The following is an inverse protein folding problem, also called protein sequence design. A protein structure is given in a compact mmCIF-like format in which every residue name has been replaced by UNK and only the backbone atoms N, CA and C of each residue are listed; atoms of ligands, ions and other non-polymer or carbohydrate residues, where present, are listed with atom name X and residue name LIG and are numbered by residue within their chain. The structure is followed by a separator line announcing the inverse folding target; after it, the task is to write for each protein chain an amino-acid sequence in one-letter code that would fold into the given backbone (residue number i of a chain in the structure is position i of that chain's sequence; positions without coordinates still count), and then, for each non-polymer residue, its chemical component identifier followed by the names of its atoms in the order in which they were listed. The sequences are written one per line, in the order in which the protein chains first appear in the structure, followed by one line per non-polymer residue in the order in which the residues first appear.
data_IF_334613579150
#
_entry.id   IF_334613579150
#
_cell.length_a   1.000
_cell.length_b   1.000
_cell.length_c   1.000
_cell.angle_alpha   90.00
_cell.angle_beta   90.00
_cell.angle_gamma   90.00
#
_symmetry.space_group_name_H-M   'P 1'
#
loop_
_entity.id
_entity.type
_entity.pdbx_description
1 polymer ?
#
# COMPACT_ATOMS: atom_id res chain seq x y z
N UNK A 1 -12.30 -6.67 8.20
CA UNK A 1 -13.36 -5.96 8.13
C UNK A 1 -14.68 -6.27 8.81
N UNK A 2 -14.86 -8.03 8.39
CA UNK A 2 -16.02 -8.63 9.55
C UNK A 2 -16.09 -8.32 11.47
N UNK A 3 -15.53 -7.85 11.82
CA UNK A 3 -15.11 -7.70 13.47
C UNK A 3 -16.26 -6.59 13.51
N UNK A 4 -15.94 -5.17 12.41
CA UNK A 4 -17.30 -4.82 12.56
C UNK A 4 -18.67 -4.65 11.97
N UNK A 5 -18.88 -5.93 11.59
CA UNK A 5 -20.51 -6.27 11.45
C UNK A 5 -21.30 -6.46 12.04
N UNK A 6 -22.27 -5.94 12.62
CA UNK A 6 -23.26 -6.36 13.18
C UNK A 6 -24.15 -7.30 12.72
N UNK A 7 -23.89 -9.25 12.80
CA UNK A 7 -24.57 -9.85 12.14
C UNK A 7 -24.94 -10.70 12.93
N UNK A 8 -26.72 -10.35 12.52
CA UNK A 8 -27.68 -11.01 13.01
C UNK A 8 -27.98 -12.20 11.95
N UNK A 9 -27.84 -13.32 11.95
CA UNK A 9 -27.92 -14.50 11.36
C UNK A 9 -28.21 -16.11 12.60
N UNK A 10 -29.23 -16.83 12.75
CA UNK A 10 -29.12 -17.77 13.69
C UNK A 10 -28.50 -19.16 13.43
N UNK A 11 -27.80 -18.68 11.72
CA UNK A 11 -26.44 -19.81 11.68
C UNK A 11 -25.38 -19.95 12.66
N UNK A 12 -24.67 -18.72 13.08
CA UNK A 12 -23.51 -18.42 13.48
C UNK A 12 -23.56 -17.85 15.64
N UNK A 13 -23.03 -18.80 16.15
CA UNK A 13 -23.19 -18.77 17.56
C UNK A 13 -22.45 -17.42 18.07
N UNK A 14 -21.22 -17.05 17.61
CA UNK A 14 -20.37 -15.91 17.49
C UNK A 14 -19.70 -15.16 16.16
N UNK A 15 -19.19 -13.94 16.30
CA UNK A 15 -18.38 -13.93 15.18
C UNK A 15 -17.19 -14.10 14.81
N UNK A 16 -16.64 -15.43 15.59
CA UNK A 16 -15.73 -16.04 15.21
C UNK A 16 -15.52 -17.08 14.09
N UNK A 17 -16.64 -17.67 14.14
CA UNK A 17 -17.06 -18.87 13.21
C UNK A 17 -17.43 -18.00 11.86
N UNK A 18 -18.16 -17.01 12.09
CA UNK A 18 -18.49 -16.27 10.51
C UNK A 18 -16.97 -15.46 9.83
N UNK A 19 -16.29 -14.82 10.37
CA UNK A 19 -14.42 -14.23 10.20
C UNK A 19 -14.24 -15.81 9.29
N UNK A 20 -14.14 -16.97 10.22
CA UNK A 20 -13.42 -17.86 9.45
C UNK A 20 -14.31 -18.56 8.45
N UNK A 21 -15.33 -18.73 8.63
CA UNK A 21 -16.19 -19.15 6.94
C UNK A 21 -16.09 -18.23 5.90
N UNK A 22 -15.59 -16.48 6.11
CA UNK A 22 -15.25 -16.01 5.01
C UNK A 22 -13.77 -16.05 4.47
N UNK A 23 -12.65 -16.14 5.42
CA UNK A 23 -11.63 -16.67 5.40
C UNK A 23 -11.44 -17.75 4.38
N UNK A 24 -12.37 -19.21 4.67
CA UNK A 24 -12.39 -20.00 3.82
C UNK A 24 -12.60 -19.82 2.60
N UNK A 25 -13.89 -18.77 2.45
CA UNK A 25 -14.52 -18.28 0.54
C UNK A 25 -13.46 -17.67 0.39
N UNK A 26 -13.20 -16.50 1.11
CA UNK A 26 -11.79 -16.16 0.23
C UNK A 26 -10.79 -17.04 -0.18
N UNK A 27 -10.29 -17.78 0.66
CA UNK A 27 -9.42 -18.56 0.54
C UNK A 27 -9.39 -19.46 -1.29
N UNK A 28 -10.68 -19.77 -1.48
CA UNK A 28 -11.36 -20.40 -2.75
C UNK A 28 -11.09 -19.17 -3.62
N UNK A 29 -11.66 -17.92 -3.59
CA UNK A 29 -11.92 -17.20 -4.99
C UNK A 29 -9.98 -16.97 -4.95
N UNK A 30 -9.05 -16.73 -4.13
CA UNK A 30 -8.17 -16.04 -4.02
C UNK A 30 -7.12 -17.31 -5.13
N UNK A 31 -7.46 -18.57 -4.74
CA UNK A 31 -7.00 -19.96 -5.10
C UNK A 31 -7.56 -19.55 -6.94
N UNK A 32 -8.70 -19.53 -7.49
CA UNK A 32 -8.97 -20.06 -8.69
C UNK A 32 -8.38 -18.62 -8.85
N UNK A 33 -7.94 -17.16 -8.71
CA UNK A 33 -7.65 -16.15 -9.84
C UNK A 33 -6.35 -16.50 -9.76
N UNK A 34 -5.28 -17.26 -8.78
CA UNK A 34 -4.24 -17.83 -9.09
C UNK A 34 -4.00 -18.90 -10.09
N UNK A 35 -4.94 -19.67 -10.21
CA UNK A 35 -5.16 -21.00 -10.81
C UNK A 35 -5.68 -19.95 -12.40
N UNK A 36 -6.50 -19.21 -12.53
CA UNK A 36 -6.67 -18.20 -13.59
C UNK A 36 -5.40 -17.48 -14.13
N UNK A 37 -4.29 -17.78 -13.25
CA UNK A 37 -2.69 -16.86 -13.79
C UNK A 37 -2.86 -15.48 -13.19
N UNK A 38 -2.95 -14.52 -12.20
CA UNK A 38 -2.64 -14.21 -11.34
C UNK A 38 -1.87 -14.12 -10.65
N UNK A 39 -1.04 -13.58 -10.39
CA UNK A 39 0.83 -13.55 -9.67
C UNK A 39 1.24 -12.58 -8.79
N UNK A 40 0.71 -11.42 -8.92
CA UNK A 40 0.23 -10.63 -7.84
C UNK A 40 -0.99 -10.30 -7.32
N UNK A 41 -1.45 -9.98 -6.09
CA UNK A 41 -2.48 -10.31 -5.46
C UNK A 41 -2.62 -9.03 -3.77
N UNK A 42 -3.16 -8.09 -3.80
CA UNK A 42 -3.54 -7.20 -3.04
C UNK A 42 -4.58 -7.40 -1.77
N UNK A 43 -4.01 -7.57 -0.75
CA UNK A 43 -5.51 -7.76 0.40
C UNK A 43 -5.52 -6.22 0.84
N UNK A 44 -6.54 -5.68 1.14
CA UNK A 44 -6.70 -5.09 2.42
C UNK A 44 -7.27 -4.97 3.81
N UNK A 45 -5.85 -5.01 4.82
CA UNK A 45 -6.49 -5.54 5.92
C UNK A 45 -5.86 -4.28 7.07
N UNK A 46 -6.75 -3.60 7.14
CA UNK A 46 -6.68 -2.77 7.91
C UNK A 46 -7.01 -2.82 9.66
N UNK A 47 -7.01 -3.86 9.80
CA UNK A 47 -8.19 -4.10 10.93
C UNK A 47 -6.85 -4.65 12.10
N UNK A 48 -5.92 -5.13 12.01
CA UNK A 48 -5.07 -5.73 12.95
C UNK A 48 -3.89 -4.52 13.94
N UNK A 49 -3.69 -3.31 12.91
CA UNK A 49 -3.56 -2.49 13.86
C UNK A 49 -3.96 -1.54 14.26
N UNK A 50 -5.35 -1.22 13.86
CA UNK A 50 -6.48 -0.73 14.80
C UNK A 50 -7.12 -1.67 15.95
N UNK A 51 -6.43 -3.16 15.64
CA UNK A 51 -6.89 -3.77 16.99
C UNK A 51 -5.19 -4.21 18.38
N UNK A 52 -4.55 -3.71 17.35
CA UNK A 52 -3.19 -4.11 18.11
C UNK A 52 -3.30 -2.91 18.84
N UNK A 53 -3.69 -1.54 18.27
CA UNK A 53 -3.96 -0.37 18.85
C UNK A 53 -5.13 -0.04 20.28
N UNK A 54 -5.35 -1.00 19.87
CA UNK A 54 -7.04 -0.93 20.53
C UNK A 54 -6.65 -2.02 22.34
N UNK A 55 -6.57 -3.21 21.74
CA UNK A 55 -6.44 -4.16 22.97
C UNK A 55 -4.85 -4.40 23.02
N UNK A 56 -4.26 -3.85 22.48
CA UNK A 56 -2.69 -4.53 22.25
C UNK A 56 -2.10 -5.82 21.14
N UNK A 57 -1.23 -6.27 20.46
CA UNK A 57 -1.14 -6.96 19.92
C UNK A 57 -1.00 -8.52 20.18
N UNK A 58 -0.82 -8.95 21.38
CA UNK A 58 -0.78 -10.23 21.91
C UNK A 58 -2.41 -10.09 22.26
N UNK A 59 -3.22 -9.84 22.39
CA UNK A 59 -4.39 -9.79 22.50
C UNK A 59 -5.05 -11.32 21.57
N UNK A 60 -6.11 -12.36 22.66
CA UNK A 60 -6.48 -12.78 21.32
C UNK A 60 -7.30 -12.85 20.56
N UNK A 61 -8.14 -11.71 20.43
CA UNK A 61 -8.50 -11.09 19.41
C UNK A 61 -7.23 -11.23 17.93
N UNK A 62 -6.12 -10.53 18.25
CA UNK A 62 -5.17 -10.23 17.18
C UNK A 62 -4.63 -11.53 16.66
N UNK A 63 -4.95 -12.19 17.78
CA UNK A 63 -4.01 -13.62 17.30
C UNK A 63 -5.17 -14.23 16.71
N UNK A 64 -6.30 -14.01 16.73
CA UNK A 64 -7.41 -15.09 16.16
C UNK A 64 -7.24 -14.34 14.52
N UNK A 65 -7.78 -13.09 14.44
CA UNK A 65 -7.29 -12.33 13.34
C UNK A 65 -6.43 -12.58 12.19
N UNK A 66 -5.02 -12.86 12.51
CA UNK A 66 -4.08 -13.27 12.38
C UNK A 66 -4.41 -14.36 11.88
N UNK A 67 -4.46 -15.38 12.62
CA UNK A 67 -4.82 -16.43 12.00
C UNK A 67 -5.73 -17.14 11.39
N UNK A 68 -6.86 -16.24 11.26
CA UNK A 68 -7.61 -16.01 9.97
C UNK A 68 -7.31 -15.47 8.86
N UNK A 69 -6.82 -14.48 8.74
CA UNK A 69 -5.91 -13.96 7.46
C UNK A 69 -4.93 -14.96 6.91
N UNK A 70 -4.30 -15.63 7.73
CA UNK A 70 -3.49 -16.71 7.11
C UNK A 70 -4.10 -17.56 6.70
N UNK A 71 -4.99 -18.58 6.89
CA UNK A 71 -6.38 -19.28 6.40
C UNK A 71 -6.43 -18.96 5.50
N UNK A 72 -6.90 -17.22 5.30
CA UNK A 72 -7.72 -16.88 3.64
C UNK A 72 -6.08 -16.61 2.62
N UNK A 73 -5.31 -16.60 3.21
CA UNK A 73 -4.47 -16.56 2.20
C UNK A 73 -3.23 -18.13 2.50
N UNK A 74 -4.03 -18.97 2.71
CA UNK A 74 -2.87 -20.32 2.50
C UNK A 74 -3.09 -20.86 0.83
N UNK A 75 -2.00 -21.50 0.66
CA UNK A 75 -1.66 -21.95 -0.78
C UNK A 75 -1.48 -21.04 -1.23
N UNK A 76 -1.21 -19.90 -1.57
CA UNK A 76 -0.60 -18.59 -2.29
C UNK A 76 0.63 -18.59 -2.44
N UNK A 77 1.54 -19.77 -2.26
CA UNK A 77 3.29 -19.02 -2.10
C UNK A 77 3.76 -19.04 -3.50
N UNK A 78 3.44 -19.50 -4.84
CA UNK A 78 3.69 -18.93 -5.97
C UNK A 78 2.95 -17.82 -6.45
N UNK A 79 2.37 -16.82 -5.29
CA UNK A 79 1.59 -15.72 -5.76
C UNK A 79 2.05 -14.42 -5.18
N UNK A 80 3.28 -13.23 -5.61
CA UNK A 80 3.11 -12.33 -4.92
C UNK A 80 2.30 -11.27 -4.41
N UNK A 81 1.88 -11.51 -2.36
CA UNK A 81 1.22 -11.45 -1.93
C UNK A 81 1.13 -10.16 -1.17
N UNK A 82 0.53 -8.96 -1.45
CA UNK A 82 0.73 -7.98 -1.18
C UNK A 82 -0.86 -7.43 0.07
N UNK A 83 -0.34 -6.99 1.61
CA UNK A 83 -1.00 -6.59 2.78
C UNK A 83 -1.21 -5.15 3.14
N UNK A 84 -2.20 -4.37 1.99
CA UNK A 84 -2.35 -3.03 2.70
C UNK A 84 -3.32 -2.40 3.64
N UNK A 85 -2.42 -1.75 4.67
CA UNK A 85 -2.98 -1.21 5.86
C UNK A 85 -3.16 0.56 5.56
N UNK A 86 -4.12 1.06 6.22
CA UNK A 86 -4.05 2.50 6.08
C UNK A 86 -5.22 2.89 7.84
N UNK A 87 -5.31 3.88 8.03
CA UNK A 87 -5.86 5.00 9.04
C UNK A 87 -7.24 5.23 8.74
N UNK A 88 -7.93 4.49 7.64
CA UNK A 88 -9.30 4.62 7.33
C UNK A 88 -9.71 5.99 6.35
N UNK A 89 -10.63 5.97 5.73
CA UNK A 89 -11.01 7.12 4.83
C UNK A 89 -12.12 7.08 4.50
N UNK A 90 -13.25 7.63 5.23
CA UNK A 90 -14.42 8.04 5.12
C UNK A 90 -14.75 8.86 4.95
N UNK A 91 -14.95 9.81 3.37
CA UNK A 91 -15.46 10.85 3.03
C UNK A 91 -13.68 11.78 2.96
N UNK A 92 -13.06 10.90 2.79
CA UNK A 92 -11.58 11.50 2.96
C UNK A 92 -10.41 12.16 4.25
N UNK A 93 -11.45 11.55 5.05
CA UNK A 93 -11.37 11.95 6.24
C UNK A 93 -10.30 10.51 7.07
N UNK A 94 -9.53 11.13 8.13
CA UNK A 94 -8.80 9.81 9.04
C UNK A 94 -10.00 9.33 10.25
N UNK A 95 -10.22 8.36 10.54
CA UNK A 95 -10.81 7.37 11.16
C UNK A 95 -9.96 7.69 13.00
N UNK A 96 -8.67 7.63 12.86
CA UNK A 96 -7.88 7.82 14.09
C UNK A 96 -6.67 8.79 13.92
N UNK A 97 -6.50 9.61 15.03
CA UNK A 97 -5.48 10.92 14.67
C UNK A 97 -4.01 10.34 14.93
N UNK A 98 -4.08 10.17 16.29
CA UNK A 98 -3.03 9.24 17.30
C UNK A 98 -2.45 7.89 17.03
N UNK A 99 -2.16 7.67 16.11
CA UNK A 99 -2.08 6.37 15.59
C UNK A 99 -0.65 6.08 15.11
N UNK A 100 0.26 4.78 15.48
CA UNK A 100 1.02 4.08 14.71
C UNK A 100 0.93 2.92 14.44
N UNK A 101 2.09 2.50 13.64
CA UNK A 101 2.48 1.61 13.23
C UNK A 101 3.31 0.66 14.39
N UNK A 102 3.84 1.05 15.52
CA UNK A 102 4.60 0.40 16.45
C UNK A 102 4.46 -0.41 17.16
N UNK A 103 3.11 -0.63 17.87
CA UNK A 103 2.30 -1.63 18.11
C UNK A 103 1.75 -2.86 17.07
N UNK A 104 1.99 -2.72 15.89
CA UNK A 104 1.62 -3.89 14.98
C UNK A 104 2.30 -4.34 13.73
N UNK A 105 3.75 -3.52 14.06
CA UNK A 105 5.16 -4.06 12.82
C UNK A 105 5.06 -5.22 12.64
N UNK A 106 5.72 -6.24 14.11
CA UNK A 106 6.35 -7.50 13.96
C UNK A 106 4.84 -8.31 13.42
N UNK A 107 3.51 -7.77 13.72
CA UNK A 107 2.56 -8.58 12.79
C UNK A 107 2.56 -8.78 12.05
N UNK A 108 2.77 -7.84 11.05
CA UNK A 108 3.09 -7.76 9.66
C UNK A 108 4.27 -8.32 9.34
N UNK A 109 5.68 -7.88 9.80
CA UNK A 109 6.63 -8.38 9.12
C UNK A 109 6.82 -10.44 9.60
N UNK A 110 6.39 -10.24 10.44
CA UNK A 110 6.56 -11.94 11.47
C UNK A 110 5.55 -12.73 11.38
N UNK A 111 4.34 -12.19 11.71
CA UNK A 111 3.35 -13.21 12.00
C UNK A 111 2.21 -13.33 10.67
N UNK A 112 1.76 -12.39 10.12
CA UNK A 112 1.40 -12.48 8.44
C UNK A 112 1.83 -12.52 7.54
N UNK A 113 0.96 -13.86 6.76
CA UNK A 113 2.03 -14.16 5.40
C UNK A 113 1.62 -12.81 4.82
N UNK A 114 2.63 -12.67 3.75
CA UNK A 114 2.57 -12.18 2.64
C UNK A 114 3.54 -11.14 2.24
N UNK A 115 4.32 -10.98 1.13
CA UNK A 115 5.58 -10.41 0.34
C UNK A 115 6.07 -8.99 1.09
N UNK A 116 4.48 -7.96 0.18
CA UNK A 116 4.93 -6.54 0.63
C UNK A 116 3.72 -6.20 1.50
N UNK A 117 4.48 -5.17 2.71
CA UNK A 117 3.22 -4.90 3.03
C UNK A 117 3.63 -3.18 2.95
N UNK A 118 2.09 -2.52 2.21
CA UNK A 118 2.16 -1.32 1.83
C UNK A 118 0.95 -0.47 2.71
N UNK A 119 1.66 0.64 3.19
CA UNK A 119 1.48 1.40 4.55
C UNK A 119 1.48 3.39 4.16
N UNK A 120 0.05 3.39 4.51
CA UNK A 120 -0.18 5.12 4.96
C UNK A 120 0.94 5.54 5.40
N UNK A 121 1.54 6.74 4.82
CA UNK A 121 2.52 7.31 5.23
C UNK A 121 3.08 8.74 5.30
N UNK A 122 2.46 8.90 3.94
CA UNK A 122 2.65 10.34 3.36
C UNK A 122 1.72 11.51 3.95
N UNK A 123 0.40 11.22 4.43
CA UNK A 123 -0.88 12.21 5.31
C UNK A 123 -0.10 11.66 6.63
N UNK A 124 1.21 11.24 7.27
CA UNK A 124 1.62 11.49 8.39
C UNK A 124 3.02 11.89 8.22
N UNK A 125 3.45 12.54 7.85
CA UNK A 125 5.02 13.04 7.34
C UNK A 125 5.35 12.33 7.86
N UNK A 126 5.89 10.73 7.40
CA UNK A 126 6.63 9.44 7.40
C UNK A 126 7.17 9.03 8.98
N UNK A 127 6.61 9.51 9.59
CA UNK A 127 6.42 9.41 11.10
C UNK A 127 7.10 7.98 11.94
N UNK A 128 6.30 7.34 10.74
CA UNK A 128 6.74 5.43 11.75
C UNK A 128 7.93 4.91 9.98
N UNK A 129 9.08 5.61 9.75
CA UNK A 129 9.83 5.19 9.39
C UNK A 129 10.72 4.45 9.76
N UNK A 130 11.20 5.55 11.17
CA UNK A 130 12.26 4.86 12.37
C UNK A 130 11.70 3.64 12.64
N UNK A 131 10.73 3.01 12.67
CA UNK A 131 10.19 2.06 13.55
C UNK A 131 11.32 0.49 12.59
N UNK A 132 11.45 1.07 11.16
CA UNK A 132 12.05 -0.29 10.08
C UNK A 132 13.55 -0.16 11.06
N UNK A 133 13.86 1.05 11.65
CA UNK A 133 15.70 0.89 11.80
C UNK A 133 16.10 -0.31 12.56
N UNK A 134 15.56 -1.18 13.45
CA UNK A 134 15.80 -2.45 13.66
C UNK A 134 16.15 -3.66 12.83
N UNK A 135 15.16 -3.50 11.65
CA UNK A 135 14.79 -4.73 11.12
C UNK A 135 15.73 -4.25 9.45
N UNK A 136 16.36 -3.55 9.36
CA UNK A 136 17.02 -3.25 8.32
C UNK A 136 17.84 -3.98 7.65
N UNK A 137 18.44 -4.26 8.11
CA UNK A 137 19.62 -5.65 7.84
C UNK A 137 19.04 -6.60 7.74
N UNK A 138 17.87 -7.32 8.16
CA UNK A 138 17.15 -8.57 7.80
C UNK A 138 15.47 -8.53 7.90
N UNK A 139 15.62 -7.53 6.78
CA UNK A 139 13.97 -7.02 6.44
C UNK A 139 13.68 -8.22 5.43
N UNK A 140 13.39 -8.93 5.26
CA UNK A 140 12.20 -10.44 4.73
C UNK A 140 11.86 -9.66 3.82
N UNK A 141 10.74 -8.99 3.92
CA UNK A 141 9.86 -8.51 3.14
C UNK A 141 9.78 -7.11 2.72
N UNK A 142 9.55 -6.61 1.27
CA UNK A 142 9.01 -5.60 0.69
C UNK A 142 8.24 -4.36 1.75
N UNK A 143 8.86 -3.29 1.74
CA UNK A 143 7.83 -2.37 2.16
C UNK A 143 7.28 -1.38 1.61
N UNK A 144 6.58 -1.29 1.14
CA UNK A 144 5.34 -0.30 0.12
C UNK A 144 5.20 1.17 0.92
N UNK A 145 6.00 2.03 0.58
CA UNK A 145 5.70 3.27 1.23
C UNK A 145 4.51 4.19 0.77
N UNK A 146 3.47 4.65 1.57
CA UNK A 146 3.02 5.94 0.87
C UNK A 146 3.92 7.17 0.51
N UNK A 147 4.23 7.39 -0.55
CA UNK A 147 4.96 8.66 -1.03
C UNK A 147 3.91 9.68 -1.54
N UNK A 148 2.67 9.38 -1.79
CA UNK A 148 1.83 10.36 -2.49
C UNK A 148 0.33 10.13 -1.71
N UNK A 149 -0.62 11.45 -1.09
CA UNK A 149 -1.74 11.19 -0.50
C UNK A 149 -2.67 11.22 -1.48
N UNK A 150 -3.61 10.51 -0.81
CA UNK A 150 -5.04 10.37 -1.74
C UNK A 150 -6.01 11.21 -1.33
N UNK A 151 -5.73 11.94 -0.09
CA UNK A 151 -6.60 12.62 0.26
C UNK A 151 -6.24 14.36 -0.02
N UNK A 152 -5.61 14.75 -0.64
CA UNK A 152 -5.40 15.81 -0.94
C UNK A 152 -5.14 15.74 -2.67
N UNK A 153 -6.02 16.63 -3.18
CA UNK A 153 -6.25 16.84 -4.69
C UNK A 153 -5.00 17.27 -5.05
N UNK A 154 -4.15 18.20 -4.92
CA UNK A 154 -3.19 18.48 -5.65
C UNK A 154 -2.45 17.37 -6.11
N UNK A 155 -1.94 17.47 -7.71
CA UNK A 155 -0.88 16.37 -7.83
C UNK A 155 0.59 16.79 -7.30
N UNK A 156 1.34 15.52 -6.84
CA UNK A 156 2.45 15.81 -6.28
C UNK A 156 3.93 16.19 -7.53
N UNK A 157 4.56 16.62 -7.39
CA UNK A 157 5.56 16.94 -8.23
C UNK A 157 6.87 15.85 -7.77
N UNK A 158 7.14 15.03 -9.39
CA UNK A 158 8.57 14.10 -8.92
C UNK A 158 9.41 14.16 -7.64
N UNK A 159 10.00 15.78 -7.59
CA UNK A 159 10.54 15.52 -6.75
C UNK A 159 10.60 15.83 -5.55
N UNK A 160 9.00 16.05 -4.97
CA UNK A 160 8.49 15.84 -3.43
C UNK A 160 8.88 14.18 -3.29
N UNK A 161 7.87 13.79 -4.29
CA UNK A 161 8.16 11.69 -3.93
C UNK A 161 9.49 11.54 -3.90
N UNK A 162 10.69 11.63 -4.71
CA UNK A 162 12.03 11.52 -4.81
C UNK A 162 11.94 11.92 -2.82
N UNK A 163 11.69 12.83 -2.68
CA UNK A 163 12.12 13.57 -1.44
C UNK A 163 11.85 12.39 0.01
N UNK A 164 10.66 11.91 -0.29
CA UNK A 164 10.14 10.97 0.56
C UNK A 164 10.82 9.56 0.71
N UNK A 165 11.49 9.65 -0.69
CA UNK A 165 11.76 7.96 -0.81
C UNK A 165 13.35 7.94 0.03
N UNK A 166 13.79 8.95 -0.33
CA UNK A 166 15.14 9.37 0.32
C UNK A 166 15.10 9.44 1.52
N UNK A 167 13.60 9.78 2.49
CA UNK A 167 13.64 9.58 3.59
C UNK A 167 13.23 8.09 3.94
N UNK A 168 12.62 7.61 3.14
CA UNK A 168 12.76 6.00 3.01
C UNK A 168 13.99 5.04 3.48
N UNK A 169 14.52 5.33 2.40
CA UNK A 169 16.25 4.62 2.50
C UNK A 169 17.23 4.88 3.43
N UNK A 170 16.79 5.33 4.26
CA UNK A 170 17.73 5.91 5.63
C UNK A 170 17.21 4.83 6.62
N UNK A 171 16.16 3.76 6.67
CA UNK A 171 15.86 2.82 7.25
C UNK A 171 15.58 1.41 6.33
N UNK A 172 14.87 1.87 5.58
CA UNK A 172 14.69 0.36 4.42
C UNK A 172 15.74 0.81 3.28
N UNK A 173 16.49 -0.73 3.23
CA UNK A 173 17.40 -0.93 1.74
C UNK A 173 16.36 -0.56 0.51
N UNK A 174 17.22 -0.23 -0.50
CA UNK A 174 16.77 0.24 -1.77
C UNK A 174 15.98 -1.44 -2.65
N UNK A 175 16.67 -2.23 -2.36
CA UNK A 175 16.23 -3.94 -2.61
C UNK A 175 14.87 -4.02 -1.80
N UNK A 176 14.16 -3.75 -0.63
CA UNK A 176 13.24 -3.81 -0.17
C UNK A 176 12.34 -2.69 -0.33
N UNK A 177 12.30 -1.59 -0.87
CA UNK A 177 11.88 -0.30 -0.47
C UNK A 177 10.68 -0.58 -2.19
N UNK A 178 9.32 -0.48 -1.90
CA UNK A 178 8.60 -0.17 -2.89
C UNK A 178 7.74 1.12 -2.71
N UNK A 179 7.34 1.95 -3.78
CA UNK A 179 6.96 2.97 -3.30
C UNK A 179 5.39 2.80 -4.01
N UNK A 180 4.22 3.23 -3.04
CA UNK A 180 3.36 3.46 -3.75
C UNK A 180 2.33 4.83 -3.07
N UNK A 181 0.92 4.89 -3.52
CA UNK A 181 0.03 5.95 -2.91
C UNK A 181 0.11 5.46 -1.69
N UNK A 182 -0.64 6.09 -0.55
CA UNK A 182 -0.99 6.10 1.07
C UNK A 182 -2.28 5.26 0.75
N UNK A 183 -3.17 5.18 -0.25
CA UNK A 183 -4.41 4.52 -0.39
C UNK A 183 -5.31 4.88 -1.91
N UNK A 184 -6.13 4.03 -2.07
CA UNK A 184 -7.00 4.35 -3.35
C UNK A 184 -7.19 5.28 -3.34
N UNK A 185 -7.05 5.86 -4.84
CA UNK A 185 -7.38 7.42 -5.40
C UNK A 185 -9.29 6.94 -5.31
N UNK A 186 -9.72 6.28 -5.58
CA UNK A 186 -11.44 6.03 -5.88
C UNK A 186 -11.80 6.94 -4.99
N UNK A 187 -11.83 8.01 -4.55
CA UNK A 187 -12.37 8.49 -3.70
C UNK A 187 -13.24 9.85 -4.11
N UNK A 188 -14.00 10.90 -3.06
CA UNK A 188 -14.64 11.78 -3.57
C UNK A 188 -14.17 12.65 -3.79
N UNK A 189 -13.96 13.68 -5.32
CA UNK A 189 -13.60 14.55 -5.78
C UNK A 189 -11.85 14.30 -6.17
N UNK A 190 -11.37 12.83 -6.29
CA UNK A 190 -10.28 12.81 -6.93
C UNK A 190 -10.62 12.21 -8.08
N UNK A 191 -10.90 13.15 -9.77
CA UNK A 191 -11.37 12.31 -10.57
C UNK A 191 -10.18 11.78 -11.33
N UNK A 192 -10.26 11.15 -12.58
CA UNK A 192 -9.52 10.30 -12.95
C UNK A 192 -8.03 10.94 -13.02
N UNK A 193 -7.90 12.24 -13.56
CA UNK A 193 -7.10 12.91 -14.51
C UNK A 193 -5.79 13.02 -12.99
N UNK A 194 -7.03 13.88 -11.99
CA UNK A 194 -5.46 13.65 -10.90
C UNK A 194 -5.37 12.27 -10.33
N UNK A 195 -6.05 11.24 -10.11
CA UNK A 195 -5.17 9.94 -10.26
C UNK A 195 -4.38 9.78 -10.95
N UNK A 196 -4.10 9.89 -12.48
CA UNK A 196 -3.16 9.83 -13.38
C UNK A 196 -2.04 10.56 -12.84
N UNK A 197 -2.17 11.55 -12.84
CA UNK A 197 -0.55 12.81 -12.56
C UNK A 197 0.40 12.33 -11.07
N UNK A 198 -1.06 11.68 -10.02
CA UNK A 198 -0.13 11.27 -8.82
C UNK A 198 0.36 10.26 -9.38
N UNK A 199 -0.20 8.99 -9.90
CA UNK A 199 0.39 8.02 -10.07
C UNK A 199 1.94 8.03 -11.23
N UNK A 200 1.63 9.23 -12.45
CA UNK A 200 2.59 9.19 -13.15
C UNK A 200 3.88 9.89 -12.05
N UNK A 201 3.30 10.75 -11.14
CA UNK A 201 4.45 11.20 -10.57
C UNK A 201 5.16 10.34 -9.23
N UNK A 202 4.62 8.71 -8.69
CA UNK A 202 5.12 7.94 -8.26
C UNK A 202 6.55 7.95 -9.20
N UNK A 203 5.83 7.31 -10.08
CA UNK A 203 6.91 6.54 -10.94
C UNK A 203 7.86 7.35 -11.76
N UNK A 204 8.08 8.69 -11.93
CA UNK A 204 8.72 9.44 -11.93
C UNK A 204 9.93 9.86 -10.70
N UNK A 205 9.21 10.28 -9.48
CA UNK A 205 9.42 10.00 -8.32
C UNK A 205 10.66 9.10 -8.41
N UNK A 206 10.43 8.19 -8.20
CA UNK A 206 11.63 6.57 -8.76
C UNK A 206 12.18 6.50 -9.47
N UNK A 207 12.32 7.36 -10.62
CA UNK A 207 13.67 7.95 -12.04
C UNK A 207 14.09 8.52 -11.12
N UNK A 208 14.16 9.27 -10.42
CA UNK A 208 14.57 10.28 -9.72
C UNK A 208 15.80 10.06 -9.20
N UNK A 209 15.61 9.01 -8.10
CA UNK A 209 16.01 7.82 -7.21
C UNK A 209 17.23 7.06 -7.24
N UNK A 210 16.59 6.19 -8.63
CA UNK A 210 16.70 5.46 -9.73
C UNK A 210 18.39 6.32 -10.02
N UNK A 211 18.23 7.08 -10.62
CA UNK A 211 19.59 7.54 -11.44
C UNK A 211 20.57 8.58 -10.37
N UNK A 212 19.93 8.77 -9.03
CA UNK A 212 20.99 8.96 -8.24
C UNK A 212 21.75 8.04 -7.28
N UNK A 213 20.77 6.52 -7.69
CA UNK A 213 21.57 5.26 -7.04
C UNK A 213 22.46 4.77 -7.84
N UNK A 214 22.68 5.03 -9.02
CA UNK A 214 23.07 4.86 -10.55
C UNK A 214 22.21 3.27 -10.71
N UNK A 215 21.14 3.22 -10.43
CA UNK A 215 20.08 1.91 -10.72
C UNK A 215 19.51 2.33 -12.19
N UNK A 216 18.76 1.17 -13.05
CA UNK A 216 18.15 1.31 -14.09
C UNK A 216 17.00 2.05 -13.96
N UNK A 217 16.60 3.14 -14.90
CA UNK A 217 15.10 3.86 -15.08
C UNK A 217 13.90 2.91 -15.83
N UNK A 218 13.11 3.36 -15.39
CA UNK A 218 12.07 2.92 -16.29
C UNK A 218 11.31 3.53 -17.05
N UNK A 219 11.25 3.55 -18.13
CA UNK A 219 10.30 4.49 -19.27
C UNK A 219 8.52 4.96 -18.50
N UNK A 220 8.33 5.91 -18.58
CA UNK A 220 6.66 6.15 -18.07
C UNK A 220 6.31 7.22 -18.90
N UNK A 221 5.53 5.88 -19.82
CA UNK A 221 4.53 6.49 -20.72
C UNK A 221 3.66 7.75 -20.35
N UNK A 222 3.27 7.52 -19.56
CA UNK A 222 2.14 8.54 -18.47
C UNK A 222 3.08 9.82 -18.84
N UNK A 223 4.54 9.79 -18.09
CA UNK A 223 5.07 11.11 -18.05
C UNK A 223 5.39 11.42 -19.68
N UNK A 224 4.99 11.00 -20.61
CA UNK A 224 5.38 11.54 -21.94
C UNK A 224 4.87 12.50 -22.41
N UNK A 225 5.25 13.75 -22.57
CA UNK A 225 4.49 15.09 -23.51
C UNK A 225 3.21 14.74 -24.74
N UNK A 226 3.89 13.83 -25.58
CA UNK A 226 3.01 13.35 -26.69
C UNK A 226 1.64 12.84 -26.29
N UNK A 227 1.77 12.24 -25.24
CA UNK A 227 0.86 11.21 -24.63
C UNK A 227 0.04 11.96 -23.26
N UNK A 228 0.25 12.93 -22.96
CA UNK A 228 -0.56 13.97 -22.22
C UNK A 228 -2.07 14.53 -23.08
N UNK A 229 -2.88 13.96 -22.31
CA UNK A 229 -4.26 14.39 -22.90
C UNK A 229 -4.40 16.05 -23.43
N UNK A 230 -3.84 17.25 -21.49
CA UNK A 230 -3.65 18.00 -22.14
C UNK A 230 -2.84 18.93 -22.46
N UNK A 231 -2.85 18.88 -24.22
CA UNK A 231 -2.31 19.76 -24.63
C UNK A 231 -2.66 21.04 -24.45
N UNK A 232 -1.93 22.18 -23.80
CA UNK A 232 -2.70 23.22 -24.03
C UNK A 232 -2.66 23.79 -25.52
N UNK A 233 -3.78 23.99 -25.91
CA UNK A 233 -3.48 25.05 -27.78
C UNK A 233 -2.31 25.92 -27.25
N UNK A 234 -1.77 25.65 -28.50
CA UNK A 234 -0.49 27.02 -28.55
C UNK A 234 1.13 26.19 -27.82
N UNK A 235 0.92 25.78 -26.98
CA UNK A 235 2.70 25.03 -26.42
C UNK A 235 2.67 23.82 -27.35
N UNK A 236 4.21 24.64 -28.28
CA UNK A 236 4.90 23.68 -29.45
C UNK A 236 4.98 22.47 -28.68
N UNK A 237 5.21 21.24 -28.94
CA UNK A 237 5.06 20.10 -28.53
C UNK A 237 6.59 19.66 -28.98
N UNK A 238 7.26 20.28 -30.38
CA UNK A 238 8.31 20.02 -30.99
C UNK A 238 9.69 20.19 -30.08
N UNK A 239 9.76 20.74 -28.64
CA UNK A 239 11.15 20.61 -27.89
C UNK A 239 11.05 19.75 -27.26
N UNK A 240 10.27 18.68 -27.17
CA UNK A 240 10.89 17.65 -25.79
C UNK A 240 11.42 16.32 -26.35
N UNK A 241 10.84 16.10 -27.81
CA UNK A 241 11.22 15.07 -28.41
C UNK A 241 13.03 14.71 -28.73
N UNK A 242 13.84 15.93 -28.71
CA UNK A 242 15.45 15.87 -28.69
C UNK A 242 16.37 15.31 -27.83
N UNK A 243 15.82 14.69 -26.64
CA UNK A 243 16.36 14.35 -25.46
C UNK A 243 16.55 13.03 -25.28
N UNK A 244 16.31 12.68 -26.65
CA UNK A 244 16.40 10.55 -26.58
C UNK A 244 17.14 10.50 -28.05
N UNK A 245 18.58 11.18 -27.83
CA UNK A 245 19.41 10.46 -29.16
C UNK A 245 21.06 10.52 -28.24
#
# INVERSE_FOLDING_TARGET
MALFLDIHTPKYKDKREVIWDMAEAMNKELLALRDAGCRCIQIEEPTFHFMANTYGKDHEQVKFMIDAFNREVQGLDDVELWIHTCWGNPNMQRVMEDTSYANSIDIYLERCRGDVWTLEMKDRNQKDLELFAPFKNDLKKKIAIGAVSHRVLQADRPEDVAGEIRKALKFIPPERLVVSSDCGFGRQGCNREIAFYKASAIAQGCNIVRRELGLVTTYVPAADAVLQIDVVPGRDVQSTARIAS
#
